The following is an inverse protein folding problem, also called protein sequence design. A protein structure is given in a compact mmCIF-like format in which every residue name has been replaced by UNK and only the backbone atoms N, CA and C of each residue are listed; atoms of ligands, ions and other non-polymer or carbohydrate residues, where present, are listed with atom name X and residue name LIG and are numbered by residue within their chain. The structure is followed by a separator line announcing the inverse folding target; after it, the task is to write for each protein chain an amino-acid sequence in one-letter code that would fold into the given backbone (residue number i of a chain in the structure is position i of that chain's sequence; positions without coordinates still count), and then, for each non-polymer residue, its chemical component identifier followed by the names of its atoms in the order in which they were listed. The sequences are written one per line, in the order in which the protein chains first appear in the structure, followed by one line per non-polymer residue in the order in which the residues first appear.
data_IF_952305841502
#
_entry.id   IF_952305841502
#
_cell.length_a   1.000
_cell.length_b   1.000
_cell.length_c   1.000
_cell.angle_alpha   90.00
_cell.angle_beta   90.00
_cell.angle_gamma   90.00
#
_symmetry.space_group_name_H-M   'P 1'
#
loop_
_entity.id
_entity.type
_entity.pdbx_description
1 polymer ?
#
# COMPACT_ATOMS: atom_id res chain seq x y z
N UNK A 1 -21.74 -4.51 -14.55
CA UNK A 1 -22.43 -5.61 -14.68
C UNK A 1 -23.24 -6.44 -14.28
N UNK A 2 -24.75 -7.07 -14.41
CA UNK A 2 -25.85 -7.21 -13.75
C UNK A 2 -25.85 -8.55 -12.54
N UNK A 3 -26.16 -7.97 -11.97
CA UNK A 3 -25.91 -9.47 -10.30
C UNK A 3 -26.01 -10.56 -10.98
N UNK A 4 -26.79 -11.27 -11.89
CA UNK A 4 -26.58 -12.40 -12.79
C UNK A 4 -25.80 -12.64 -13.48
N UNK A 5 -25.03 -11.97 -14.21
CA UNK A 5 -24.04 -12.38 -15.03
C UNK A 5 -22.77 -12.93 -13.61
N UNK A 6 -22.59 -11.89 -13.11
CA UNK A 6 -22.20 -12.21 -12.11
C UNK A 6 -21.91 -13.93 -11.24
N UNK A 7 -22.86 -14.07 -10.44
CA UNK A 7 -23.69 -15.56 -10.54
C UNK A 7 -23.49 -16.85 -11.55
N UNK A 8 -23.45 -16.17 -12.83
CA UNK A 8 -23.12 -17.46 -13.67
C UNK A 8 -21.86 -17.71 -13.80
N UNK A 9 -20.45 -16.40 -13.44
CA UNK A 9 -19.19 -16.67 -13.86
C UNK A 9 -18.92 -17.43 -12.23
N UNK A 10 -19.33 -17.22 -11.24
CA UNK A 10 -19.33 -17.49 -9.43
C UNK A 10 -18.52 -18.83 -9.55
N UNK A 11 -19.54 -19.50 -10.72
CA UNK A 11 -18.49 -21.28 -10.78
C UNK A 11 -17.71 -21.37 -11.39
N UNK A 12 -16.69 -20.32 -12.09
CA UNK A 12 -16.21 -20.57 -12.88
C UNK A 12 -14.25 -19.80 -12.17
N UNK A 13 -15.10 -19.60 -10.95
CA UNK A 13 -13.54 -18.70 -10.01
C UNK A 13 -13.13 -20.37 -9.14
N UNK A 14 -13.86 -21.56 -9.19
CA UNK A 14 -13.07 -22.75 -8.41
C UNK A 14 -13.57 -22.41 -7.27
N UNK A 15 -12.48 -23.13 -6.67
CA UNK A 15 -11.81 -23.10 -5.24
C UNK A 15 -11.15 -22.01 -4.69
N UNK A 16 -11.68 -20.68 -4.16
CA UNK A 16 -10.41 -19.80 -3.85
C UNK A 16 -10.02 -19.81 -2.34
N UNK A 17 -8.33 -19.42 -2.57
CA UNK A 17 -8.46 -19.38 -1.14
C UNK A 17 -7.88 -18.03 -0.77
N UNK A 18 -9.21 -17.18 0.19
CA UNK A 18 -8.76 -16.49 0.97
C UNK A 18 -7.82 -16.33 1.96
N UNK A 19 -6.45 -15.64 1.53
CA UNK A 19 -5.49 -15.41 2.67
C UNK A 19 -4.92 -14.28 3.33
N UNK A 20 -5.06 -14.51 4.37
CA UNK A 20 -5.13 -13.68 5.43
C UNK A 20 -4.58 -13.58 6.65
N UNK A 21 -3.79 -12.77 7.77
CA UNK A 21 -3.47 -13.11 8.72
C UNK A 21 -1.77 -12.96 8.66
N UNK A 22 -1.40 -14.18 8.90
CA UNK A 22 0.25 -13.96 8.30
C UNK A 22 1.21 -13.48 9.72
N UNK A 23 2.14 -13.14 9.82
CA UNK A 23 3.32 -12.80 10.77
C UNK A 23 3.28 -10.95 11.06
N UNK A 24 3.31 -10.12 9.97
CA UNK A 24 3.49 -8.59 9.99
C UNK A 24 2.64 -8.16 11.21
N UNK A 25 2.86 -7.11 11.72
CA UNK A 25 2.46 -6.26 12.15
C UNK A 25 1.23 -5.85 12.21
N UNK A 26 0.39 -6.15 10.61
CA UNK A 26 -0.87 -5.52 10.25
C UNK A 26 -1.93 -6.87 9.92
N UNK A 27 -1.34 -7.74 10.76
CA UNK A 27 -2.24 -9.29 11.12
C UNK A 27 -3.94 -8.99 11.23
N UNK A 28 -4.03 -8.25 12.20
CA UNK A 28 -5.31 -8.13 12.80
C UNK A 28 -6.36 -7.38 11.88
N UNK A 29 -5.57 -6.38 11.16
CA UNK A 29 -6.22 -5.54 9.69
C UNK A 29 -6.63 -6.61 8.51
N UNK A 30 -5.52 -7.38 8.26
CA UNK A 30 -5.45 -8.64 7.39
C UNK A 30 -6.87 -9.60 7.63
N UNK A 31 -6.90 -10.17 8.82
CA UNK A 31 -7.94 -10.42 9.48
C UNK A 31 -9.25 -9.82 9.21
N UNK A 32 -9.63 -8.92 9.45
CA UNK A 32 -10.55 -8.04 9.72
C UNK A 32 -11.26 -7.55 8.02
N UNK A 33 -10.39 -7.36 7.05
CA UNK A 33 -10.69 -7.23 6.02
C UNK A 33 -10.90 -8.61 5.03
N UNK A 34 -10.20 -9.97 5.82
CA UNK A 34 -10.84 -10.89 5.55
C UNK A 34 -11.87 -11.46 5.68
N UNK A 35 -12.75 -11.18 6.76
CA UNK A 35 -13.94 -11.28 7.14
C UNK A 35 -14.76 -10.34 6.53
N UNK A 36 -15.06 -9.25 5.83
CA UNK A 36 -15.70 -8.19 5.54
C UNK A 36 -15.45 -9.31 3.76
N UNK A 37 -14.81 -9.48 2.84
CA UNK A 37 -14.06 -10.09 1.63
C UNK A 37 -14.87 -11.51 1.93
N UNK A 38 -14.82 -12.69 3.17
CA UNK A 38 -15.54 -13.97 3.22
C UNK A 38 -16.95 -13.83 3.08
N UNK A 39 -17.78 -12.40 3.94
CA UNK A 39 -19.11 -12.03 3.89
C UNK A 39 -19.60 -11.52 2.21
N UNK A 40 -18.64 -10.86 1.14
CA UNK A 40 -19.05 -10.94 -0.36
C UNK A 40 -18.92 -11.76 -1.09
N UNK A 41 -17.69 -12.99 -0.85
CA UNK A 41 -18.02 -14.24 -1.34
C UNK A 41 -18.71 -14.96 -1.30
N UNK A 42 -19.24 -14.85 0.13
CA UNK A 42 -20.55 -15.51 0.30
C UNK A 42 -22.01 -15.40 -0.47
N UNK A 43 -21.93 -13.99 -0.55
CA UNK A 43 -23.10 -13.31 -1.01
C UNK A 43 -22.95 -13.73 -2.92
N UNK A 44 -21.89 -13.84 -3.49
CA UNK A 44 -21.73 -13.81 -4.77
C UNK A 44 -22.31 -15.28 -5.02
N UNK A 45 -21.77 -16.06 -3.76
CA UNK A 45 -22.03 -17.64 -4.16
C UNK A 45 -20.51 -18.34 -4.86
N UNK A 46 -19.16 -17.83 -4.40
CA UNK A 46 -18.19 -17.99 -4.72
C UNK A 46 -17.78 -18.94 -3.53
N UNK A 47 -17.03 -20.33 -3.77
CA UNK A 47 -16.80 -21.06 -3.21
C UNK A 47 -15.46 -21.07 -2.68
N UNK A 48 -14.91 -20.64 -1.65
CA UNK A 48 -13.80 -20.20 -0.49
C UNK A 48 -13.21 -20.88 0.59
N UNK A 49 -12.21 -21.03 0.93
CA UNK A 49 -11.76 -20.90 2.33
C UNK A 49 -10.66 -19.73 2.58
N UNK A 50 -10.85 -19.81 3.95
CA UNK A 50 -9.77 -18.52 4.95
C UNK A 50 -8.67 -19.60 5.18
N UNK A 51 -7.23 -18.78 4.77
CA UNK A 51 -6.23 -19.70 4.92
C UNK A 51 -5.44 -18.38 5.97
N UNK A 52 -5.08 -19.13 6.77
CA UNK A 52 -3.97 -18.15 8.17
C UNK A 52 -2.41 -18.03 7.26
N UNK A 53 -2.09 -17.15 6.85
CA UNK A 53 -0.61 -16.84 6.52
C UNK A 53 -0.41 -17.65 5.44
N UNK A 54 1.30 -17.36 4.88
CA UNK A 54 1.76 -18.09 3.38
C UNK A 54 2.15 -19.45 3.69
N UNK A 55 2.66 -19.27 4.55
CA UNK A 55 2.98 -21.28 4.77
C UNK A 55 2.07 -21.77 4.64
N UNK A 56 0.99 -21.72 5.76
CA UNK A 56 -0.35 -23.09 5.02
C UNK A 56 -0.82 -22.93 4.08
N UNK A 57 -0.97 -21.48 2.71
CA UNK A 57 -1.53 -21.34 1.77
C UNK A 57 -0.68 -22.45 0.95
N UNK A 58 1.02 -22.81 1.05
CA UNK A 58 1.45 -22.88 0.13
C UNK A 58 1.12 -24.03 -0.01
N UNK A 59 0.94 -24.97 1.71
CA UNK A 59 1.39 -26.57 1.69
C UNK A 59 -0.36 -26.46 1.31
N UNK A 60 -1.15 -26.55 1.39
CA UNK A 60 -2.81 -26.61 0.62
C UNK A 60 -2.50 -26.14 -0.89
N UNK A 61 -2.35 -25.26 -1.53
CA UNK A 61 -1.42 -25.70 -2.98
C UNK A 61 -1.12 -26.39 -3.63
N UNK A 62 -0.09 -27.35 -2.86
CA UNK A 62 1.01 -28.37 -2.97
C UNK A 62 -0.34 -29.67 -2.84
N UNK A 63 -1.17 -29.62 -2.01
CA UNK A 63 -2.42 -30.60 -2.16
C UNK A 63 -3.16 -30.79 -2.88
N UNK A 64 -3.18 -29.50 -4.06
CA UNK A 64 -4.06 -29.25 -5.04
C UNK A 64 -5.94 -28.88 -4.46
N UNK A 65 -5.38 -28.00 -3.18
CA UNK A 65 -6.72 -27.94 -2.79
C UNK A 65 -8.05 -26.58 -3.60
N UNK A 66 -6.71 -25.30 -4.09
CA UNK A 66 -7.41 -24.27 -4.54
C UNK A 66 -6.79 -24.03 -6.08
N UNK A 67 -7.96 -23.85 -6.88
CA UNK A 67 -7.63 -22.76 -7.89
C UNK A 67 -6.92 -21.58 -8.33
N UNK A 68 -7.02 -20.66 -7.43
CA UNK A 68 -6.87 -19.57 -7.41
C UNK A 68 -6.54 -18.94 -5.83
N UNK A 69 -6.19 -17.51 -5.44
CA UNK A 69 -5.83 -17.21 -4.15
C UNK A 69 -6.17 -15.32 -4.41
N UNK A 70 -7.05 -15.19 -3.34
CA UNK A 70 -7.35 -13.49 -3.10
C UNK A 70 -6.91 -13.28 -1.68
N UNK A 71 -5.16 -12.37 -2.64
CA UNK A 71 -4.47 -12.39 -1.14
C UNK A 71 -4.42 -11.00 -0.08
N UNK A 72 -4.94 -11.13 0.95
CA UNK A 72 -4.88 -9.99 1.71
C UNK A 72 -3.87 -9.96 2.79
N UNK A 73 -2.81 -10.42 2.36
CA UNK A 73 -1.88 -10.40 3.70
C UNK A 73 -0.99 -8.99 2.94
N UNK A 74 -0.47 -8.22 4.57
CA UNK A 74 0.51 -7.48 4.61
C UNK A 74 1.60 -7.47 5.04
N UNK A 75 2.26 -6.32 4.38
CA UNK A 75 3.67 -6.42 4.40
C UNK A 75 4.54 -7.48 4.27
N UNK A 76 5.57 -8.06 4.61
CA UNK A 76 6.60 -9.21 4.37
C UNK A 76 5.89 -10.20 4.44
N UNK A 77 6.00 -10.84 3.23
CA UNK A 77 5.72 -12.69 2.86
C UNK A 77 4.28 -12.20 2.64
N UNK A 78 3.29 -10.92 1.66
CA UNK A 78 2.22 -10.89 1.36
C UNK A 78 2.62 -9.82 0.37
N UNK A 79 3.59 -9.22 0.48
CA UNK A 79 3.48 -7.83 -0.68
C UNK A 79 4.74 -7.39 -1.13
N UNK A 80 5.73 -8.26 -0.77
CA UNK A 80 7.08 -8.26 -0.97
C UNK A 80 7.86 -8.91 -2.53
N UNK A 81 6.64 -9.79 -2.88
CA UNK A 81 6.64 -10.68 -3.89
C UNK A 81 7.48 -11.71 -3.74
N UNK A 82 7.47 -12.93 -2.38
CA UNK A 82 7.98 -13.90 -2.57
C UNK A 82 6.77 -14.62 -2.38
N UNK A 83 5.37 -14.60 -1.94
CA UNK A 83 4.16 -15.17 -2.17
C UNK A 83 4.11 -15.37 -3.17
N UNK A 84 3.74 -14.19 -4.00
CA UNK A 84 3.83 -13.98 -5.62
C UNK A 84 4.76 -15.13 -6.49
N UNK A 85 5.74 -15.26 -5.88
CA UNK A 85 6.62 -16.01 -6.89
C UNK A 85 6.86 -17.44 -6.54
N UNK A 86 6.06 -17.39 -5.65
CA UNK A 86 5.85 -19.57 -4.63
C UNK A 86 4.66 -19.81 -5.48
N UNK A 87 3.48 -18.92 -5.36
CA UNK A 87 2.33 -19.18 -6.46
C UNK A 87 2.70 -19.26 -7.55
N UNK A 88 3.24 -18.73 -8.31
CA UNK A 88 3.64 -18.65 -9.67
C UNK A 88 4.19 -19.92 -10.23
N UNK A 89 5.36 -20.29 -9.13
CA UNK A 89 5.37 -21.80 -9.80
C UNK A 89 4.46 -23.05 -8.97
N UNK A 90 3.84 -22.89 -8.76
CA UNK A 90 2.53 -23.67 -8.55
C UNK A 90 1.59 -23.50 -9.89
N UNK A 91 1.84 -22.78 -10.61
CA UNK A 91 0.43 -22.02 -11.27
C UNK A 91 -0.89 -21.72 -11.46
N UNK A 92 -0.32 -20.98 -9.93
CA UNK A 92 -2.06 -20.23 -9.31
C UNK A 92 -2.06 -18.69 -9.54
N UNK A 93 -3.34 -18.68 -10.24
CA UNK A 93 -3.44 -17.35 -10.58
C UNK A 93 -4.17 -16.74 -8.67
N UNK A 94 -3.30 -15.94 -8.76
CA UNK A 94 -3.72 -14.37 -7.47
C UNK A 94 -4.10 -13.05 -7.85
N UNK A 95 -4.50 -12.90 -6.93
CA UNK A 95 -4.98 -11.27 -6.73
C UNK A 95 -3.80 -10.37 -6.78
N UNK A 96 -4.33 -9.16 -7.58
CA UNK A 96 -3.61 -8.20 -7.43
C UNK A 96 -1.77 -8.48 -8.15
N UNK A 97 -0.52 -7.45 -7.82
CA UNK A 97 0.36 -7.45 -8.27
C UNK A 97 0.93 -8.55 -8.50
N UNK A 98 2.33 -9.11 -9.67
CA UNK A 98 3.02 -9.57 -9.81
C UNK A 98 4.28 -10.14 -8.98
N UNK A 99 5.43 -10.87 -8.87
CA UNK A 99 7.01 -10.55 -7.96
C UNK A 99 7.87 -9.22 -8.13
N UNK A 100 7.59 -9.11 -9.67
CA UNK A 100 8.35 -7.95 -9.36
C UNK A 100 7.70 -6.62 -8.80
N UNK A 101 6.25 -6.09 -9.43
CA UNK A 101 6.02 -5.14 -8.62
C UNK A 101 6.07 -5.00 -7.29
N UNK A 102 5.18 -5.96 -6.95
CA UNK A 102 5.11 -6.63 -5.04
C UNK A 102 7.25 -6.10 -4.60
N UNK A 103 7.88 -6.76 -5.19
CA UNK A 103 9.09 -6.21 -5.03
C UNK A 103 9.58 -5.27 -4.59
N UNK A 104 9.37 -4.18 -5.99
CA UNK A 104 9.64 -2.84 -6.35
C UNK A 104 9.01 -2.02 -5.01
N UNK A 105 7.55 -2.26 -5.16
CA UNK A 105 6.67 -0.75 -4.07
C UNK A 105 6.69 -1.04 -2.74
N UNK A 106 7.22 -2.42 -2.08
CA UNK A 106 7.91 -2.64 -0.74
C UNK A 106 8.71 -1.86 -0.38
N UNK A 107 9.64 -1.77 -1.83
CA UNK A 107 10.69 -0.72 -1.53
C UNK A 107 10.46 0.58 -1.94
N UNK A 108 10.27 1.69 -0.65
CA UNK A 108 9.91 3.43 -0.96
C UNK A 108 10.90 3.53 -2.00
N UNK A 109 12.37 3.54 -1.56
CA UNK A 109 13.21 3.76 -2.77
C UNK A 109 13.61 3.54 -3.82
N UNK A 110 12.96 2.30 -4.48
CA UNK A 110 13.11 2.07 -5.41
C UNK A 110 12.17 2.67 -6.50
N UNK A 111 10.91 2.24 -5.37
CA UNK A 111 9.72 2.78 -6.32
C UNK A 111 10.23 4.54 -6.61
N UNK A 112 10.47 5.14 -5.90
CA UNK A 112 11.04 6.80 -6.01
C UNK A 112 11.91 6.67 -7.14
N UNK A 113 12.78 5.94 -7.21
CA UNK A 113 13.90 5.98 -8.39
C UNK A 113 13.02 5.94 -10.03
N UNK A 114 12.52 4.61 -10.35
CA UNK A 114 11.99 4.39 -11.25
C UNK A 114 10.67 6.08 -11.48
N UNK A 115 9.79 5.96 -10.98
CA UNK A 115 9.07 7.38 -10.39
C UNK A 115 10.13 8.58 -11.52
N UNK A 116 11.49 8.90 -10.94
CA UNK A 116 12.09 9.74 -10.86
C UNK A 116 13.02 9.34 -12.50
N UNK A 117 12.83 8.75 -12.71
CA UNK A 117 13.61 8.05 -14.17
C UNK A 117 12.34 8.19 -15.45
N UNK A 118 11.68 8.13 -14.80
CA UNK A 118 10.43 8.58 -15.72
C UNK A 118 9.69 9.70 -15.64
N UNK A 119 10.19 10.79 -14.81
CA UNK A 119 9.75 11.89 -14.79
C UNK A 119 8.49 12.35 -13.60
N UNK A 120 8.31 11.82 -12.52
CA UNK A 120 6.96 12.00 -12.01
C UNK A 120 7.84 12.13 -10.75
N UNK A 121 6.72 13.02 -10.03
CA UNK A 121 7.20 13.97 -8.97
C UNK A 121 7.21 13.47 -7.73
N UNK A 122 8.04 12.97 -7.18
CA UNK A 122 8.32 12.22 -5.64
C UNK A 122 9.41 13.52 -4.54
N UNK A 123 9.05 13.44 -3.70
CA UNK A 123 10.11 14.49 -2.41
C UNK A 123 10.91 13.80 -2.66
N UNK A 124 12.29 15.10 -2.59
CA UNK A 124 13.37 14.44 -2.84
C UNK A 124 13.80 13.96 -1.76
N UNK A 125 14.58 12.71 -1.79
CA UNK A 125 15.20 12.02 -0.38
C UNK A 125 16.72 11.53 -0.41
N UNK A 126 16.80 10.97 0.78
CA UNK A 126 18.19 9.84 0.97
C UNK A 126 18.01 8.94 1.20
N UNK A 127 18.91 7.70 0.77
CA UNK A 127 18.77 6.76 1.62
C UNK A 127 19.81 6.40 2.88
N UNK A 128 19.62 6.20 4.03
CA UNK A 128 20.45 6.11 4.94
C UNK A 128 20.24 4.48 5.19
N UNK A 129 21.39 3.73 5.00
CA UNK A 129 22.19 2.62 5.53
C UNK A 129 22.23 2.19 7.12
N UNK A 130 21.75 1.41 8.06
CA UNK A 130 21.94 1.09 9.43
C UNK A 130 23.75 1.15 9.67
N UNK A 131 24.51 -0.01 9.02
CA UNK A 131 25.56 -0.07 8.93
C UNK A 131 26.89 1.21 8.86
N UNK A 132 25.86 2.00 7.95
CA UNK A 132 26.83 3.30 7.63
C UNK A 132 26.70 4.90 8.31
N UNK A 133 25.41 4.43 9.44
CA UNK A 133 25.09 5.70 9.90
C UNK A 133 25.10 5.49 11.65
N UNK A 134 25.46 4.26 11.93
CA UNK A 134 25.69 3.75 13.56
C UNK A 134 26.88 3.62 13.33
N UNK A 135 27.89 4.07 14.68
CA UNK A 135 28.76 3.60 15.31
C UNK A 135 28.68 1.95 15.92
N UNK A 136 29.64 1.59 16.01
CA UNK A 136 30.14 0.09 16.93
C UNK A 136 29.19 0.24 18.11
N UNK A 137 28.47 1.21 18.80
CA UNK A 137 27.83 0.98 20.25
C UNK A 137 26.58 1.57 19.71
N UNK A 138 25.89 1.58 18.03
CA UNK A 138 24.57 1.74 17.59
C UNK A 138 24.66 3.17 17.77
N UNK A 139 25.16 4.29 18.46
CA UNK A 139 24.72 5.85 17.78
C UNK A 139 24.56 6.22 16.28
N UNK A 140 24.00 7.24 16.53
CA UNK A 140 24.29 8.11 14.88
C UNK A 140 25.35 8.93 14.66
N UNK A 141 26.16 9.02 13.69
CA UNK A 141 27.18 9.66 13.29
C UNK A 141 26.99 11.09 13.36
N UNK A 142 27.17 11.68 14.45
CA UNK A 142 26.69 13.40 14.08
C UNK A 142 26.75 14.19 12.63
N UNK A 143 28.08 13.37 12.37
CA UNK A 143 28.93 14.64 11.23
C UNK A 143 28.21 14.08 10.05
N UNK A 144 27.64 13.10 10.05
CA UNK A 144 26.80 12.64 9.03
C UNK A 144 25.34 13.36 8.72
N UNK A 145 24.49 13.19 10.06
CA UNK A 145 23.35 13.95 10.66
C UNK A 145 23.37 15.67 10.08
N UNK A 146 24.73 16.27 10.37
CA UNK A 146 25.20 17.34 9.95
C UNK A 146 24.64 17.59 8.30
N UNK A 147 25.95 17.12 7.74
CA UNK A 147 26.26 17.01 6.54
C UNK A 147 24.51 16.58 5.90
N UNK A 148 24.00 15.49 5.85
CA UNK A 148 22.71 15.32 5.72
C UNK A 148 21.44 16.50 5.51
N UNK A 149 21.40 17.60 7.02
CA UNK A 149 20.53 18.73 6.92
C UNK A 149 21.33 20.04 6.31
N UNK A 150 22.64 19.91 5.84
CA UNK A 150 23.43 21.24 5.03
C UNK A 150 22.94 20.37 3.46
N UNK A 151 22.65 19.63 3.23
CA UNK A 151 22.69 19.19 2.16
C UNK A 151 20.37 19.54 1.41
N UNK A 152 19.68 18.85 2.24
CA UNK A 152 18.49 18.87 2.32
C UNK A 152 17.61 20.02 2.84
N UNK A 153 18.35 20.31 3.70
CA UNK A 153 17.82 21.52 4.67
C UNK A 153 16.72 20.73 5.79
N UNK A 154 15.93 21.61 5.96
CA UNK A 154 14.55 21.16 7.54
C UNK A 154 13.11 21.88 7.05
N UNK A 155 12.30 21.53 6.73
CA UNK A 155 11.64 20.18 7.34
C UNK A 155 11.89 18.61 6.65
N UNK A 156 12.52 17.78 7.12
CA UNK A 156 12.42 16.68 6.90
C UNK A 156 11.51 15.40 7.35
N UNK A 157 10.86 14.42 6.52
CA UNK A 157 10.40 13.18 7.07
C UNK A 157 11.08 11.63 7.13
N UNK A 158 11.18 10.94 8.19
CA UNK A 158 11.87 10.17 8.07
C UNK A 158 11.02 8.99 8.47
N UNK A 159 11.27 8.10 7.91
CA UNK A 159 10.39 6.33 7.48
C UNK A 159 11.12 5.72 6.91
N UNK A 160 10.93 4.23 7.88
CA UNK A 160 11.54 2.93 7.18
C UNK A 160 11.53 2.43 6.15
N UNK A 161 12.24 1.76 5.20
CA UNK A 161 12.49 1.85 3.82
C UNK A 161 11.42 0.37 3.17
N UNK A 162 10.90 -0.69 3.87
CA UNK A 162 10.57 -1.74 3.60
C UNK A 162 9.10 -1.68 4.47
N UNK A 163 8.93 -0.60 5.14
CA UNK A 163 7.34 -1.16 6.39
C UNK A 163 6.16 -0.22 6.38
N UNK A 164 5.17 -0.95 6.43
CA UNK A 164 3.54 -0.22 6.68
C UNK A 164 3.62 0.61 7.41
N UNK A 165 1.76 1.15 7.22
CA UNK A 165 1.22 1.48 8.59
C UNK A 165 1.72 2.49 9.47
N UNK A 166 2.68 3.45 9.05
CA UNK A 166 3.34 4.40 9.57
C UNK A 166 4.13 4.14 10.56
N UNK A 167 4.48 2.82 10.82
CA UNK A 167 5.38 2.31 11.95
C UNK A 167 6.79 3.04 11.86
N UNK A 168 7.79 3.49 12.40
CA UNK A 168 8.80 3.86 12.35
C UNK A 168 8.83 4.98 12.34
N UNK A 169 7.59 6.15 11.54
CA UNK A 169 8.23 7.26 11.02
C UNK A 169 8.34 8.66 12.05
N UNK A 170 8.57 9.84 11.34
CA UNK A 170 9.14 10.52 11.72
C UNK A 170 8.85 12.16 11.78
N UNK A 171 8.52 13.35 12.05
CA UNK A 171 9.03 13.99 11.40
C UNK A 171 10.58 15.20 12.03
N UNK A 172 10.86 15.96 11.63
CA UNK A 172 12.22 16.23 11.47
C UNK A 172 12.25 17.76 11.44
N UNK A 173 12.38 18.64 12.50
CA UNK A 173 12.27 19.87 12.39
C UNK A 173 13.45 20.67 12.87
N UNK A 174 14.74 19.77 13.01
CA UNK A 174 15.99 20.27 13.53
C UNK A 174 16.80 19.24 14.14
N UNK A 175 17.97 19.56 13.79
CA UNK A 175 19.27 18.26 13.72
C UNK A 175 19.00 16.99 14.91
N UNK A 176 18.48 18.16 15.80
CA UNK A 176 18.61 17.38 16.89
C UNK A 176 17.18 16.38 17.46
N UNK A 177 16.15 16.24 15.81
CA UNK A 177 15.43 15.35 15.74
C UNK A 177 16.15 14.26 14.76
N UNK A 178 16.95 14.58 14.00
CA UNK A 178 17.12 13.51 12.96
C UNK A 178 17.63 12.11 13.58
N UNK A 179 18.71 12.85 14.55
CA UNK A 179 19.06 11.36 15.45
C UNK A 179 17.82 10.47 15.87
N UNK A 180 17.20 10.98 16.54
CA UNK A 180 16.24 9.87 17.69
C UNK A 180 15.54 9.53 16.59
N UNK A 181 15.25 10.52 14.97
CA UNK A 181 14.19 9.37 13.63
C UNK A 181 14.77 8.75 13.54
N UNK A 182 16.02 8.51 13.27
CA UNK A 182 16.68 7.35 12.55
C UNK A 182 17.14 6.48 13.39
N UNK A 183 17.46 6.80 15.17
CA UNK A 183 17.12 5.50 15.85
C UNK A 183 15.99 4.35 15.71
N UNK A 184 14.89 5.61 15.58
CA UNK A 184 13.17 4.98 16.16
C UNK A 184 13.44 4.33 14.94
N UNK A 185 13.51 4.57 13.22
CA UNK A 185 13.36 3.96 12.00
C UNK A 185 13.97 2.95 11.66
N UNK A 186 15.55 2.83 12.13
CA UNK A 186 16.37 1.62 12.17
C UNK A 186 16.00 0.58 13.07
N UNK A 187 15.40 0.85 13.60
CA UNK A 187 14.23 -0.92 14.63
C UNK A 187 13.99 -1.04 13.83
N UNK A 188 13.03 -0.64 12.74
CA UNK A 188 12.54 -1.52 11.79
C UNK A 188 12.65 -1.63 10.74
N UNK A 189 13.93 -1.01 10.26
CA UNK A 189 14.27 -1.67 8.98
C UNK A 189 15.90 -1.21 9.37
N UNK A 190 16.64 -1.76 7.80
CA UNK A 190 17.89 -1.60 7.98
C UNK A 190 18.38 -0.58 6.95
N UNK A 191 17.55 -0.23 6.50
CA UNK A 191 17.29 1.18 5.16
C UNK A 191 16.24 2.00 5.92
N UNK A 192 16.71 3.55 5.80
CA UNK A 192 16.05 4.29 6.01
C UNK A 192 15.97 5.58 5.37
N UNK A 193 14.75 5.73 4.55
CA UNK A 193 14.25 7.27 3.74
C UNK A 193 14.25 8.38 5.07
N UNK A 194 15.36 9.31 4.05
CA UNK A 194 15.24 10.53 5.05
C UNK A 194 14.54 11.05 3.57
N UNK A 195 13.12 11.83 3.76
CA UNK A 195 12.78 12.89 2.58
C UNK A 195 12.38 14.17 3.26
N UNK A 196 12.51 14.99 2.25
CA UNK A 196 11.48 16.58 1.88
C UNK A 196 10.49 16.63 2.83
N UNK A 197 10.03 16.63 3.62
CA UNK A 197 8.41 17.49 4.15
C UNK A 197 7.58 17.71 3.48
N UNK A 198 6.79 17.34 3.01
CA UNK A 198 5.67 17.92 2.24
C UNK A 198 4.47 18.71 2.77
N UNK A 199 4.21 20.12 2.94
CA UNK A 199 3.40 20.62 4.20
C UNK A 199 2.20 20.19 3.05
N UNK A 200 0.94 20.15 2.89
CA UNK A 200 -0.51 20.03 1.92
C UNK A 200 -1.23 19.37 2.82
N UNK A 201 -1.98 18.99 1.32
CA UNK A 201 -3.09 18.13 1.67
C UNK A 201 -2.63 16.71 1.39
N UNK A 202 -2.80 15.62 2.06
CA UNK A 202 -2.83 14.50 1.62
C UNK A 202 -3.76 13.46 1.22
N UNK A 203 -3.71 13.09 0.17
CA UNK A 203 -4.55 12.30 -0.91
C UNK A 203 -4.33 11.04 -0.80
N UNK A 204 -5.36 9.85 -1.46
CA UNK A 204 -5.27 9.12 -1.93
C UNK A 204 -5.98 8.18 -3.24
N UNK A 205 -5.40 7.62 -4.32
CA UNK A 205 -6.43 6.93 -5.09
C UNK A 205 -6.33 5.46 -5.28
N UNK A 206 -7.36 4.86 -5.06
CA UNK A 206 -7.52 4.06 -5.99
C UNK A 206 -7.59 3.26 -7.10
N UNK A 207 -6.64 2.64 -7.44
CA UNK A 207 -7.33 1.80 -8.45
C UNK A 207 -7.52 0.19 -8.62
N UNK A 208 -8.61 -0.16 -9.45
CA UNK A 208 -8.59 -0.98 -9.83
C UNK A 208 -9.31 -1.62 -11.53
N UNK A 209 -8.27 -2.24 -11.63
CA UNK A 209 -8.35 -2.72 -13.29
C UNK A 209 -7.21 -1.64 -13.84
N UNK A 210 -8.03 -1.02 -14.83
CA UNK A 210 -7.71 0.18 -15.23
C UNK A 210 -7.93 1.38 -14.29
N UNK A 211 -9.24 1.36 -14.15
CA UNK A 211 -9.94 2.28 -13.56
C UNK A 211 -8.94 2.99 -12.21
N UNK A 212 -8.98 4.41 -12.28
CA UNK A 212 -8.91 5.37 -11.19
C UNK A 212 -10.02 5.63 -10.31
N UNK A 213 -10.41 5.27 -9.08
CA UNK A 213 -11.35 5.80 -8.37
C UNK A 213 -11.23 7.38 -7.65
N UNK A 214 -12.37 7.81 -7.52
CA UNK A 214 -12.48 9.01 -7.01
C UNK A 214 -11.57 8.80 -6.23
N UNK A 215 -10.67 10.37 -6.13
CA UNK A 215 -9.66 10.70 -4.81
C UNK A 215 -9.62 10.74 -3.84
N UNK A 216 -9.17 10.62 -2.60
CA UNK A 216 -9.89 10.80 -1.14
C UNK A 216 -8.69 12.13 -0.26
N UNK A 217 -9.09 12.64 -0.17
CA UNK A 217 -8.44 13.74 0.92
C UNK A 217 -8.83 12.91 1.91
N UNK A 218 -7.88 13.02 2.73
CA UNK A 218 -7.48 12.40 4.22
C UNK A 218 -7.11 13.73 5.12
N UNK A 219 -8.33 14.44 6.83
CA UNK A 219 -8.05 15.11 7.49
C UNK A 219 -7.58 14.44 8.61
N UNK A 220 -6.58 14.20 9.02
CA UNK A 220 -6.45 13.69 10.47
C UNK A 220 -6.18 15.15 11.30
N UNK A 221 -6.61 15.46 12.68
CA UNK A 221 -6.07 16.09 13.64
C UNK A 221 -4.20 15.68 14.32
N UNK A 222 -3.81 14.55 13.91
CA UNK A 222 -2.20 14.70 13.65
C UNK A 222 -1.28 15.19 13.52
N UNK A 223 -0.45 15.56 13.62
CA UNK A 223 0.68 15.40 13.26
C UNK A 223 0.61 14.91 11.57
N UNK A 224 0.50 13.77 11.06
CA UNK A 224 0.85 13.05 9.69
C UNK A 224 -0.42 12.04 10.09
N UNK A 225 -1.13 11.61 9.31
CA UNK A 225 -1.85 10.28 9.22
C UNK A 225 -0.78 8.93 9.47
N UNK A 226 -1.00 8.91 10.72
CA UNK A 226 -0.12 7.39 11.55
C UNK A 226 -1.02 6.64 11.79
N UNK A 227 -0.43 5.61 12.24
CA UNK A 227 -0.82 4.07 13.03
C UNK A 227 -2.79 4.08 14.09
N UNK A 228 -2.31 5.38 14.69
CA UNK A 228 -3.41 5.54 15.44
C UNK A 228 -4.86 6.35 14.77
N UNK A 229 -4.32 7.51 13.94
CA UNK A 229 -4.91 7.70 12.80
C UNK A 229 -5.94 6.57 11.86
N UNK A 230 -5.28 5.66 11.78
CA UNK A 230 -5.62 5.03 10.49
C UNK A 230 -6.43 3.95 10.92
N UNK A 231 -5.86 3.89 12.86
CA UNK A 231 -7.00 2.27 12.83
C UNK A 231 -7.53 2.26 13.97
N UNK A 232 -7.69 3.57 15.47
CA UNK A 232 -7.66 3.11 16.62
C UNK A 232 -8.71 4.93 16.68
N UNK A 233 -8.24 5.80 16.00
CA UNK A 233 -8.91 7.31 16.75
C UNK A 233 -10.11 7.77 16.24
N UNK A 234 -10.72 7.00 15.14
CA UNK A 234 -12.11 7.70 14.27
C UNK A 234 -11.95 8.85 14.32
N UNK A 235 -11.07 9.83 14.39
CA UNK A 235 -10.65 11.12 14.26
C UNK A 235 -10.58 11.82 13.21
N UNK A 236 -10.37 10.84 11.76
CA UNK A 236 -9.87 10.89 10.77
C UNK A 236 -10.91 11.11 9.74
N UNK A 237 -11.33 12.48 9.30
CA UNK A 237 -12.36 12.82 7.87
C UNK A 237 -11.63 12.30 6.45
N UNK A 238 -12.76 11.77 5.97
CA UNK A 238 -11.92 11.44 4.24
C UNK A 238 -13.67 11.71 4.07
N UNK A 239 -12.91 12.63 2.93
CA UNK A 239 -13.44 13.69 1.58
C UNK A 239 -13.22 12.64 0.77
N UNK A 240 -14.59 12.25 0.30
CA UNK A 240 -14.50 11.51 -1.40
C UNK A 240 -15.95 11.62 -2.17
N UNK A 241 -15.67 12.18 -3.31
CA UNK A 241 -14.48 12.78 -3.83
C UNK A 241 -13.91 13.87 -3.22
N UNK A 242 -12.48 13.45 -3.07
CA UNK A 242 -11.42 14.93 -2.55
C UNK A 242 -12.18 16.13 -3.18
N UNK A 243 -12.80 17.70 -2.59
CA UNK A 243 -12.75 18.52 -3.07
C UNK A 243 -11.46 19.38 -3.62
N UNK A 244 -11.73 18.92 -5.00
CA UNK A 244 -10.79 19.66 -6.11
C UNK A 244 -11.40 19.92 -7.41
N UNK A 245 -11.02 20.81 -7.88
CA UNK A 245 -11.33 21.08 -9.10
C UNK A 245 -11.90 19.80 -10.05
N UNK A 246 -12.13 19.76 -11.18
CA UNK A 246 -12.27 18.33 -12.23
C UNK A 246 -11.14 18.48 -12.97
N UNK A 247 -10.22 19.66 -13.44
CA UNK A 247 -9.09 19.61 -13.91
C UNK A 247 -7.92 18.99 -13.31
N UNK A 248 -8.17 19.55 -12.32
CA UNK A 248 -6.78 19.03 -11.18
C UNK A 248 -7.22 17.72 -10.75
N UNK A 249 -8.19 16.99 -10.09
CA UNK A 249 -8.83 15.41 -9.78
C UNK A 249 -8.09 14.50 -10.93
N UNK A 250 -8.57 14.86 -12.30
CA UNK A 250 -8.83 14.36 -13.70
C UNK A 250 -6.73 14.10 -13.41
N UNK A 251 -6.01 15.53 -13.66
CA UNK A 251 -5.07 15.26 -13.91
C UNK A 251 -3.49 14.47 -12.12
N UNK A 252 -4.50 14.59 -11.34
CA UNK A 252 -3.71 13.40 -9.98
C UNK A 252 -4.12 12.28 -10.81
N UNK A 253 -5.26 12.18 -11.03
CA UNK A 253 -5.51 10.63 -11.43
C UNK A 253 -5.03 9.97 -12.67
N UNK A 254 -4.55 10.86 -13.37
CA UNK A 254 -3.85 10.25 -14.25
C UNK A 254 -2.23 10.20 -14.16
N UNK A 255 -1.76 10.58 -13.28
CA UNK A 255 -0.60 10.89 -12.30
C UNK A 255 -0.10 9.66 -11.37
N UNK A 256 -1.17 9.27 -11.22
CA UNK A 256 -1.17 8.04 -10.29
C UNK A 256 -1.71 6.90 -11.08
N UNK A 257 -2.33 6.67 -11.87
CA UNK A 257 -2.16 6.12 -12.55
C UNK A 257 -1.28 5.43 -13.21
N UNK A 258 -0.04 6.65 -13.95
CA UNK A 258 0.99 6.30 -14.66
C UNK A 258 2.12 5.98 -13.31
N UNK A 259 2.13 6.19 -12.00
CA UNK A 259 2.72 5.74 -11.32
C UNK A 259 2.64 4.26 -10.61
N UNK A 260 1.44 4.10 -10.73
CA UNK A 260 1.01 2.59 -10.57
C UNK A 260 2.03 1.57 -12.01
N UNK A 261 1.31 1.98 -12.77
CA UNK A 261 1.47 1.13 -13.92
C UNK A 261 3.01 1.40 -14.40
N UNK A 262 3.53 2.43 -14.06
CA UNK A 262 5.11 2.08 -14.55
C UNK A 262 5.86 1.29 -13.57
N UNK A 263 5.86 0.97 -12.33
CA UNK A 263 6.34 -0.10 -11.31
C UNK A 263 5.48 -1.63 -11.74
N UNK A 264 4.94 -1.92 -12.90
CA UNK A 264 3.87 -3.10 -13.43
C UNK A 264 2.89 -3.54 -12.50
N UNK A 265 2.49 -2.48 -11.48
CA UNK A 265 1.45 -2.60 -11.00
C UNK A 265 0.18 -3.13 -11.09
N UNK A 266 -0.48 -4.12 -10.58
CA UNK A 266 -1.63 -4.45 -11.54
C UNK A 266 -2.78 -4.81 -10.87
N UNK A 267 -3.80 -5.06 -11.39
CA UNK A 267 -5.31 -5.96 -10.53
C UNK A 267 -6.13 -5.03 -9.80
N UNK A 268 -5.36 -4.72 -8.50
CA UNK A 268 -5.95 -3.86 -7.76
C UNK A 268 -4.76 -2.97 -6.69
N UNK A 269 -4.55 -1.59 -6.20
CA UNK A 269 -3.85 -0.98 -4.97
C UNK A 269 -4.42 0.24 -5.04
N UNK A 270 -3.59 0.71 -4.18
CA UNK A 270 -3.62 2.18 -3.80
C UNK A 270 -2.33 3.23 -4.58
N UNK A 271 -2.59 4.50 -4.51
CA UNK A 271 -1.57 5.60 -4.75
C UNK A 271 -1.70 6.20 -3.74
N UNK A 272 -0.75 6.90 -2.49
CA UNK A 272 -0.72 7.69 -1.83
C UNK A 272 0.66 8.85 -2.21
N UNK A 273 -0.40 10.51 -1.92
CA UNK A 273 0.63 11.20 -2.53
C UNK A 273 -0.03 12.42 -1.96
N UNK A 274 1.20 13.77 -1.51
CA UNK A 274 0.94 14.98 -1.03
C UNK A 274 0.28 15.84 -2.06
N UNK A 275 -0.58 16.73 -1.90
CA UNK A 275 -0.59 17.86 -2.56
C UNK A 275 -0.31 19.47 -2.01
N UNK A 276 0.74 19.75 -2.67
CA UNK A 276 1.19 21.10 -2.16
C UNK A 276 0.06 22.13 -1.86
N UNK A 277 0.71 23.24 -1.20
CA UNK A 277 0.06 24.65 -1.58
C UNK A 277 -0.34 25.18 -2.96
N UNK A 278 0.66 24.96 -3.21
CA UNK A 278 0.69 25.48 -5.35
C UNK A 278 0.26 24.27 -5.52
N UNK A 279 -0.78 23.48 -5.02
CA UNK A 279 -1.18 22.36 -5.96
C UNK A 279 -0.64 21.31 -6.77
N UNK A 280 0.96 21.03 -6.54
CA UNK A 280 1.64 20.35 -6.90
C UNK A 280 1.37 19.14 -6.00
N UNK A 281 1.50 17.74 -7.38
CA UNK A 281 1.24 16.44 -6.19
C UNK A 281 2.34 15.57 -6.41
N UNK A 282 2.79 15.19 -5.03
CA UNK A 282 4.14 14.86 -4.97
C UNK A 282 3.65 13.10 -4.52
N UNK A 283 4.31 11.93 -5.12
CA UNK A 283 3.83 10.67 -4.58
C UNK A 283 5.05 10.14 -3.99
N UNK A 284 3.98 9.50 -3.01
CA UNK A 284 4.81 8.78 -1.54
C UNK A 284 4.92 7.92 -1.89
N UNK A 285 4.24 6.55 -1.98
CA UNK A 285 4.06 5.91 -2.00
C UNK A 285 3.00 4.30 -2.85
N UNK A 286 3.53 3.07 -3.31
CA UNK A 286 1.93 2.01 -4.00
C UNK A 286 2.11 1.04 -2.60
N UNK A 287 0.64 0.69 -2.74
CA UNK A 287 0.43 -0.67 -1.98
C UNK A 287 -0.44 -0.83 -2.72
N UNK A 288 -0.02 -2.40 -2.85
CA UNK A 288 -0.64 -3.24 -3.95
C UNK A 288 -1.25 -4.23 -2.99
N UNK A 289 -1.64 -4.29 -1.88
CA UNK A 289 -2.61 -4.82 -1.34
C UNK A 289 -3.21 -4.04 -0.62
N UNK A 290 -4.02 -2.65 -0.30
CA UNK A 290 -4.69 -2.04 0.45
C UNK A 290 -5.50 -2.54 1.42
N UNK A 291 -5.92 -2.16 2.12
CA UNK A 291 -6.88 -2.80 3.15
C UNK A 291 -8.29 -2.90 2.66
N UNK A 292 -9.18 -3.93 3.04
CA UNK A 292 -10.74 -4.22 2.71
C UNK A 292 -11.52 -4.03 3.68
N UNK A 293 -11.35 -3.29 4.80
CA UNK A 293 -12.36 -3.20 5.40
C UNK A 293 -13.22 -2.55 5.11
N UNK A 294 -14.55 -2.74 5.07
CA UNK A 294 -15.91 -1.53 4.62
C UNK A 294 -15.65 -0.30 4.77
N UNK A 295 -14.72 0.65 6.06
CA UNK A 295 -13.77 1.62 6.41
C UNK A 295 -12.76 2.20 5.78
N UNK A 296 -11.91 0.66 4.91
CA UNK A 296 -11.06 0.79 4.25
C UNK A 296 -10.99 2.09 3.40
N UNK A 297 -10.29 2.76 2.91
CA UNK A 297 -9.93 3.85 1.48
C UNK A 297 -10.58 3.27 0.29
N UNK A 298 -10.05 2.02 -0.22
CA UNK A 298 -10.26 1.85 -1.19
C UNK A 298 -12.00 1.15 -1.71
N UNK A 299 -12.46 0.36 -0.64
CA UNK A 299 -14.20 0.12 -0.64
C UNK A 299 -14.70 1.71 -0.49
N UNK A 300 -14.33 2.96 0.45
CA UNK A 300 -15.06 4.19 0.36
C UNK A 300 -14.92 5.12 -1.23
N UNK A 301 -13.20 4.52 -1.54
CA UNK A 301 -13.64 5.24 -3.17
C UNK A 301 -14.17 4.02 -4.04
N UNK A 302 -14.82 3.07 -3.94
CA UNK A 302 -15.34 2.38 -5.28
C UNK A 302 -16.93 2.47 -4.96
N UNK A 303 -17.38 2.83 -3.68
CA UNK A 303 -18.88 3.24 -2.87
C UNK A 303 -19.04 4.89 -3.80
N UNK A 304 -18.02 5.30 -3.86
CA UNK A 304 -18.02 7.05 -3.76
C UNK A 304 -18.42 6.79 -5.78
N UNK A 305 -17.53 6.07 -6.47
CA UNK A 305 -17.74 5.57 -8.02
C UNK A 305 -19.35 4.72 -8.15
N UNK A 306 -20.28 4.36 -7.29
CA UNK A 306 -20.97 3.85 -7.25
C UNK A 306 -21.08 2.35 -7.78
N UNK A 307 -19.41 1.91 -7.44
CA UNK A 307 -18.94 -0.15 -7.14
C UNK A 307 -19.77 -0.33 -5.73
N UNK A 308 -20.35 -1.22 -5.50
CA UNK A 308 -21.11 -1.67 -4.03
C UNK A 308 -19.62 -2.84 -3.89
N UNK A 309 -19.24 -3.15 -2.72
CA UNK A 309 -18.88 -3.89 -2.07
C UNK A 309 -18.12 -5.25 -2.71
N UNK A 310 -19.48 -5.94 -2.93
CA UNK A 310 -19.31 -7.04 -3.70
C UNK A 310 -18.87 -6.94 -5.37
N UNK A 311 -19.31 -6.26 -5.78
CA UNK A 311 -18.64 -5.46 -6.94
C UNK A 311 -16.98 -5.81 -6.91
N UNK A 312 -16.86 -4.73 -6.05
CA UNK A 312 -15.15 -4.37 -5.81
C UNK A 312 -14.45 -5.90 -5.62
N UNK A 313 -15.20 -6.63 -4.64
CA UNK A 313 -14.17 -8.08 -4.67
C UNK A 313 -14.54 -8.87 -5.75
N UNK A 314 -15.50 -8.71 -6.41
CA UNK A 314 -15.42 -9.50 -8.00
C UNK A 314 -14.70 -9.07 -8.75
N UNK A 315 -14.52 -7.35 -9.17
CA UNK A 315 -13.67 -7.39 -9.91
C UNK A 315 -12.10 -7.16 -9.32
N UNK A 316 -11.87 -7.53 -8.40
CA UNK A 316 -11.07 -7.78 -7.78
C UNK A 316 -10.39 -9.18 -7.97
N UNK A 317 -11.17 -10.21 -7.82
CA UNK A 317 -11.07 -11.50 -7.65
C UNK A 317 -11.20 -12.23 -9.57
N UNK A 318 -11.96 -11.27 -10.01
CA UNK A 318 -11.60 -11.63 -11.75
C UNK A 318 -10.60 -11.26 -12.50
N UNK A 319 -9.72 -10.77 -12.00
CA UNK A 319 -8.69 -10.37 -12.38
C UNK A 319 -7.49 -10.61 -11.91
N UNK A 320 -7.56 -11.90 -11.16
CA UNK A 320 -6.62 -12.95 -10.52
C UNK A 320 -5.97 -13.49 -12.25
N UNK A 321 -4.53 -13.36 -11.64
CA UNK A 321 -3.55 -14.17 -12.97
C UNK A 321 -2.45 -14.67 -11.85
N UNK A 322 -1.74 -15.96 -13.36
CA UNK A 322 -0.37 -16.18 -12.68
C UNK A 322 0.45 -14.82 -12.58
N UNK A 323 1.50 -14.62 -11.64
CA UNK A 323 2.25 -13.85 -11.78
C UNK A 323 3.44 -13.74 -12.05
#
# INVERSE_FOLDING_TARGET
MTAAHIKADAKAMGHVALVAGGDSAEREISLKGAQAVAGALERLGIHYSLVDGPRRLLEQVEAGHFDRVFNLLHGRGGEDGALQGALRLYGIPMTGSGVLASALTMSKAQTKRIWQAVGLSTPSYQVCKKQDWLDDHGAVLDHKCQALIDQMGVPLFVKPNREGSSLGMSRVMNINDLEVALIKAFEFDDEVLVEQLIEGRELTAGVVGSQVLPLIELKTPNEFYDFDAKYAAGTTEYLCPAPLDEALAQSISELCWRAFDVVGARGWGRVDLMLDQDNTPWLLEVNTTPGMTESSLLPKAALASGMDFEELVWQILSQAQIA
#
